data_IF_190505615637
#
_entry.id   IF_190505615637
#
_cell.length_a   1.000
_cell.length_b   1.000
_cell.length_c   1.000
_cell.angle_alpha   90.00
_cell.angle_beta   90.00
_cell.angle_gamma   90.00
#
_symmetry.space_group_name_H-M   'P 1'
#
loop_
_entity.id
_entity.type
_entity.pdbx_description
1 polymer ?
#
# COMPACT_ATOMS: atom_id res chain seq x y z
N UNK A 1 36.79 -2.13 -35.10
CA UNK A 1 36.81 -2.50 -34.04
C UNK A 1 36.20 -1.12 -33.81
N UNK A 2 35.14 -0.97 -32.75
CA UNK A 2 34.25 0.83 -32.26
C UNK A 2 35.39 0.80 -30.85
N UNK A 3 35.42 2.12 -30.94
CA UNK A 3 35.56 2.69 -29.28
C UNK A 3 35.27 3.55 -28.84
N UNK A 4 34.58 3.62 -27.63
CA UNK A 4 33.55 4.04 -26.44
C UNK A 4 34.27 5.56 -26.09
N UNK A 5 34.55 6.38 -26.26
CA UNK A 5 34.94 7.78 -25.57
C UNK A 5 34.03 8.30 -24.74
N UNK A 6 32.82 8.17 -24.40
CA UNK A 6 31.99 8.62 -23.66
C UNK A 6 32.28 9.32 -22.58
N UNK A 7 33.32 8.29 -21.38
CA UNK A 7 33.84 9.23 -20.51
C UNK A 7 34.44 10.95 -20.31
N UNK A 8 35.39 11.03 -21.66
CA UNK A 8 35.72 12.18 -22.15
C UNK A 8 35.11 12.68 -22.36
N UNK A 9 33.74 12.51 -23.61
CA UNK A 9 32.54 13.62 -23.81
C UNK A 9 31.44 13.69 -22.83
N UNK A 10 31.94 13.30 -21.95
CA UNK A 10 31.12 13.39 -20.62
C UNK A 10 31.85 14.34 -19.79
N UNK A 11 32.65 14.15 -19.60
CA UNK A 11 33.85 15.01 -18.82
C UNK A 11 33.67 16.40 -19.21
N UNK A 12 34.45 16.78 -20.55
CA UNK A 12 34.33 17.88 -21.45
C UNK A 12 32.97 18.50 -21.19
N UNK A 13 31.65 17.94 -21.41
CA UNK A 13 30.65 18.82 -21.21
C UNK A 13 30.42 19.16 -19.85
N UNK A 14 30.79 18.61 -18.99
CA UNK A 14 30.65 19.11 -17.54
C UNK A 14 31.71 20.02 -17.44
N UNK A 15 33.38 20.05 -18.21
CA UNK A 15 33.72 21.41 -17.63
C UNK A 15 33.01 23.09 -18.38
N UNK A 16 32.34 22.73 -19.59
CA UNK A 16 31.71 23.96 -19.81
C UNK A 16 30.21 24.64 -18.82
N UNK A 17 29.77 23.61 -17.87
CA UNK A 17 29.22 23.95 -16.71
C UNK A 17 29.99 24.55 -15.66
N UNK A 18 31.42 24.15 -15.68
CA UNK A 18 32.12 24.80 -14.44
C UNK A 18 33.32 26.31 -14.89
N UNK A 19 33.54 26.48 -15.97
CA UNK A 19 33.90 27.71 -16.57
C UNK A 19 32.84 28.27 -17.15
N UNK A 20 31.67 28.17 -17.48
CA UNK A 20 30.14 28.63 -17.99
C UNK A 20 30.84 29.54 -18.99
N UNK A 21 32.20 29.28 -20.26
CA UNK A 21 31.84 29.25 -21.47
C UNK A 21 30.71 29.44 -22.29
N UNK A 22 30.45 30.35 -23.20
CA UNK A 22 28.94 30.39 -24.21
C UNK A 22 27.73 30.12 -23.56
N UNK A 23 27.71 30.14 -22.07
CA UNK A 23 26.35 29.81 -21.87
C UNK A 23 25.60 31.23 -21.94
N UNK A 24 24.73 30.27 -22.90
CA UNK A 24 23.26 31.32 -23.42
C UNK A 24 21.99 31.38 -22.50
N UNK A 25 22.06 30.73 -21.73
CA UNK A 25 20.90 31.08 -20.42
C UNK A 25 21.16 31.07 -18.88
N UNK A 26 20.49 31.97 -18.23
CA UNK A 26 20.85 31.75 -16.95
C UNK A 26 19.84 32.07 -15.98
N UNK A 27 19.54 31.21 -14.66
CA UNK A 27 18.36 31.13 -14.10
C UNK A 27 18.67 31.24 -12.61
N UNK A 28 18.04 31.40 -12.22
CA UNK A 28 17.51 32.19 -10.52
C UNK A 28 17.20 30.97 -9.55
N UNK A 29 17.76 30.23 -8.86
CA UNK A 29 17.26 28.83 -8.28
C UNK A 29 17.56 29.19 -6.45
N UNK A 30 16.70 29.63 -5.67
CA UNK A 30 16.59 29.30 -3.94
C UNK A 30 15.44 30.15 -3.88
N UNK A 31 15.03 30.80 -2.49
CA UNK A 31 13.61 31.50 -2.08
C UNK A 31 14.10 32.50 -1.12
N UNK A 32 14.97 31.84 -0.03
CA UNK A 32 15.19 32.09 1.05
C UNK A 32 16.61 33.22 0.85
N UNK A 33 16.60 34.63 1.05
CA UNK A 33 17.84 35.23 0.84
C UNK A 33 19.30 34.72 0.88
N UNK A 34 19.69 33.97 1.53
CA UNK A 34 21.08 33.41 1.89
C UNK A 34 21.22 32.08 1.62
N UNK A 35 20.16 31.25 0.68
CA UNK A 35 19.73 30.24 -0.24
C UNK A 35 19.49 30.43 -1.79
N UNK A 36 20.08 31.64 -2.42
CA UNK A 36 19.34 31.81 -3.44
C UNK A 36 21.25 31.61 -4.54
N UNK A 37 20.67 31.01 -5.62
CA UNK A 37 21.89 31.04 -6.42
C UNK A 37 21.42 31.01 -8.07
N UNK A 38 22.55 31.90 -8.61
CA UNK A 38 22.72 31.95 -10.40
C UNK A 38 22.98 30.79 -10.86
N UNK A 39 22.64 30.11 -11.85
CA UNK A 39 23.46 29.23 -12.72
C UNK A 39 23.40 29.67 -14.24
N UNK A 40 24.64 30.40 -14.73
CA UNK A 40 24.91 30.27 -16.12
C UNK A 40 25.04 28.45 -16.39
N UNK A 41 24.18 28.44 -17.96
CA UNK A 41 23.53 27.41 -18.53
C UNK A 41 23.76 27.58 -19.84
N UNK A 42 23.67 26.09 -20.55
CA UNK A 42 23.49 26.23 -22.04
C UNK A 42 21.88 25.39 -22.84
N UNK A 43 21.32 26.23 -22.93
CA UNK A 43 19.78 26.04 -23.53
C UNK A 43 19.63 24.65 -24.56
N UNK A 44 21.19 24.53 -25.42
CA UNK A 44 20.63 23.36 -26.21
C UNK A 44 21.13 21.59 -25.58
N UNK A 45 21.88 21.79 -24.42
CA UNK A 45 21.94 20.66 -23.54
C UNK A 45 21.09 20.48 -22.75
N UNK A 46 20.18 21.81 -21.92
CA UNK A 46 19.32 21.07 -20.92
C UNK A 46 17.71 21.22 -21.82
N UNK A 47 17.82 21.58 -23.13
CA UNK A 47 16.37 21.18 -24.04
C UNK A 47 16.51 19.58 -24.12
N UNK A 48 18.11 19.26 -24.88
CA UNK A 48 18.10 17.97 -25.28
C UNK A 48 18.39 16.63 -24.38
N UNK A 49 18.41 17.17 -23.15
CA UNK A 49 18.78 16.13 -22.27
C UNK A 49 17.38 16.54 -20.82
N UNK A 50 16.42 17.40 -21.11
CA UNK A 50 14.80 17.09 -20.48
C UNK A 50 13.95 18.15 -21.34
N UNK A 51 12.71 16.82 -21.46
CA UNK A 51 11.35 17.39 -22.26
C UNK A 51 11.08 18.43 -21.01
N UNK A 52 11.09 18.89 -20.30
CA UNK A 52 10.69 20.10 -19.67
C UNK A 52 11.27 21.24 -19.66
N UNK A 53 12.58 21.12 -20.09
CA UNK A 53 13.35 22.22 -20.23
C UNK A 53 12.89 22.61 -22.25
N UNK A 54 13.08 21.57 -22.57
CA UNK A 54 12.82 21.83 -24.13
C UNK A 54 11.24 22.39 -24.37
N UNK A 55 10.12 22.14 -23.44
CA UNK A 55 8.79 22.89 -23.40
C UNK A 55 8.82 24.39 -22.70
N UNK A 56 9.98 24.43 -21.34
CA UNK A 56 9.99 26.32 -21.45
C UNK A 56 10.51 26.61 -22.75
N UNK A 57 11.74 26.20 -23.21
CA UNK A 57 12.37 27.43 -24.58
C UNK A 57 11.45 26.97 -25.80
N UNK A 58 10.59 25.97 -25.70
CA UNK A 58 9.49 26.03 -26.79
C UNK A 58 8.97 27.16 -26.84
N UNK A 59 8.08 27.62 -25.37
CA UNK A 59 6.98 28.42 -25.30
C UNK A 59 6.90 29.89 -25.73
N UNK A 60 7.64 29.90 -26.41
CA UNK A 60 7.37 31.24 -27.68
C UNK A 60 6.06 31.94 -27.57
N UNK A 61 5.36 32.91 -26.57
CA UNK A 61 4.18 33.76 -27.00
C UNK A 61 3.24 33.29 -26.85
N UNK A 62 3.11 32.72 -25.67
CA UNK A 62 2.03 32.41 -24.91
C UNK A 62 1.84 33.21 -23.25
N UNK A 63 0.88 34.57 -23.56
CA UNK A 63 0.58 35.06 -22.34
C UNK A 63 0.00 34.77 -21.03
N UNK A 64 0.87 33.97 -19.91
CA UNK A 64 0.56 33.71 -19.06
C UNK A 64 -0.26 34.65 -18.21
N UNK A 65 -1.31 35.47 -18.21
CA UNK A 65 -1.90 36.23 -17.46
C UNK A 65 -1.88 36.41 -15.97
N UNK A 66 -1.07 37.13 -15.15
CA UNK A 66 -1.29 37.19 -13.86
C UNK A 66 -0.48 39.05 -12.91
N UNK A 67 -1.30 39.63 -12.55
CA UNK A 67 -0.89 40.39 -11.72
C UNK A 67 0.01 40.68 -10.05
N UNK A 68 0.56 42.21 -10.24
CA UNK A 68 1.65 42.33 -9.12
C UNK A 68 0.52 43.49 -8.45
N UNK A 69 0.70 43.54 -6.94
CA UNK A 69 0.35 44.95 -6.06
C UNK A 69 0.83 45.76 -6.68
N UNK A 70 1.01 47.17 -6.91
CA UNK A 70 1.78 48.37 -6.14
C UNK A 70 1.05 48.82 -5.36
N UNK A 71 1.68 50.12 -4.60
CA UNK A 71 1.06 51.00 -3.01
C UNK A 71 -0.14 51.83 -3.82
N UNK A 72 -0.44 51.70 -4.62
CA UNK A 72 -1.80 52.54 -4.84
C UNK A 72 -3.03 52.01 -5.46
N UNK A 73 -3.56 50.94 -4.84
CA UNK A 73 -4.74 50.30 -5.29
C UNK A 73 -4.86 49.92 -6.75
N UNK A 74 -4.05 48.17 -6.32
CA UNK A 74 -4.06 47.24 -7.39
C UNK A 74 -2.97 47.55 -8.77
N UNK A 75 -2.36 46.09 -8.78
CA UNK A 75 -2.97 45.43 -10.04
C UNK A 75 -2.00 44.92 -11.09
N UNK A 76 -1.04 45.33 -11.09
CA UNK A 76 -0.14 45.39 -12.50
C UNK A 76 0.72 44.34 -12.56
N UNK A 77 0.77 43.91 -13.84
CA UNK A 77 1.36 42.38 -14.14
C UNK A 77 2.60 42.12 -14.00
N UNK A 78 3.11 40.66 -14.18
CA UNK A 78 4.67 40.59 -13.99
C UNK A 78 5.71 40.06 -15.04
N UNK A 79 6.93 40.48 -15.58
CA UNK A 79 7.20 40.43 -17.05
C UNK A 79 8.36 39.13 -17.06
N UNK A 80 8.02 38.87 -18.51
CA UNK A 80 9.19 38.04 -18.73
C UNK A 80 10.31 38.88 -19.27
N UNK A 81 11.37 39.37 -18.25
CA UNK A 81 12.50 40.29 -18.67
C UNK A 81 13.22 40.17 -20.05
N UNK A 82 13.19 40.48 -20.74
CA UNK A 82 14.33 40.60 -22.05
C UNK A 82 15.30 41.72 -21.51
N UNK A 83 16.04 41.29 -20.69
CA UNK A 83 16.94 42.27 -20.69
C UNK A 83 18.06 42.05 -21.43
N UNK A 84 17.87 42.95 -22.81
CA UNK A 84 18.64 42.84 -23.60
C UNK A 84 19.71 44.26 -23.50
N UNK A 85 20.58 43.36 -22.73
CA UNK A 85 21.53 44.23 -22.51
C UNK A 85 22.37 43.86 -23.36
N UNK A 86 22.76 45.12 -24.56
CA UNK A 86 23.23 45.09 -25.70
C UNK A 86 24.84 44.52 -25.49
N UNK A 87 25.17 43.58 -25.45
CA UNK A 87 26.71 43.06 -25.50
C UNK A 87 26.30 41.55 -25.02
N UNK A 88 25.31 41.30 -24.73
CA UNK A 88 25.18 39.79 -23.58
C UNK A 88 24.05 38.83 -24.07
N UNK A 89 23.90 37.75 -25.33
CA UNK A 89 22.68 36.94 -25.82
C UNK A 89 22.06 36.02 -24.50
N UNK A 90 22.39 36.68 -23.35
CA UNK A 90 21.90 35.68 -22.34
C UNK A 90 20.38 35.83 -21.78
N UNK A 91 19.50 34.71 -21.92
CA UNK A 91 18.31 34.88 -21.38
C UNK A 91 18.16 34.35 -19.61
N UNK A 92 17.69 35.32 -19.07
CA UNK A 92 17.30 34.90 -17.92
C UNK A 92 15.59 34.59 -17.57
N UNK A 93 15.71 33.71 -17.27
CA UNK A 93 14.38 33.48 -16.13
C UNK A 93 14.09 32.86 -14.76
N UNK A 94 13.79 33.99 -14.43
CA UNK A 94 13.09 34.32 -12.73
C UNK A 94 11.78 33.93 -12.79
N UNK A 95 10.94 32.44 -12.12
CA UNK A 95 9.67 32.27 -12.41
C UNK A 95 9.72 31.51 -10.88
N UNK A 96 9.45 31.73 -10.31
CA UNK A 96 9.18 31.38 -8.70
C UNK A 96 8.64 29.84 -8.80
N UNK A 97 7.44 29.97 -9.41
CA UNK A 97 6.64 28.69 -9.15
C UNK A 97 7.18 27.46 -9.99
N UNK A 98 7.70 27.84 -11.18
CA UNK A 98 8.39 26.62 -11.98
C UNK A 98 9.51 26.25 -10.68
N UNK A 99 10.01 26.58 -10.29
CA UNK A 99 11.39 26.22 -9.73
C UNK A 99 11.25 25.96 -8.11
N UNK A 100 9.63 26.30 -7.62
CA UNK A 100 9.86 26.08 -6.47
C UNK A 100 9.74 24.74 -5.75
N UNK A 101 10.02 24.83 -4.12
CA UNK A 101 10.68 23.50 -3.43
C UNK A 101 11.77 23.04 -4.31
N UNK A 102 12.39 23.83 -5.30
CA UNK A 102 14.06 22.70 -5.54
C UNK A 102 15.33 24.10 -5.09
N UNK A 103 15.91 23.15 -4.04
CA UNK A 103 16.92 24.26 -3.80
C UNK A 103 18.15 24.01 -4.78
N UNK A 104 18.64 25.20 -4.62
CA UNK A 104 20.38 24.96 -5.26
C UNK A 104 20.97 23.79 -4.92
N UNK A 105 21.03 23.26 -4.22
CA UNK A 105 21.95 21.76 -4.01
C UNK A 105 21.58 21.27 -4.58
N UNK A 106 20.03 20.75 -4.79
CA UNK A 106 19.68 19.38 -5.57
C UNK A 106 19.71 20.19 -7.19
N UNK A 107 19.51 21.47 -7.45
CA UNK A 107 19.28 21.85 -9.02
C UNK A 107 20.62 21.63 -9.41
N UNK A 108 21.74 22.22 -8.57
CA UNK A 108 23.49 21.96 -9.15
C UNK A 108 23.64 20.05 -9.19
N UNK A 109 23.02 19.41 -8.46
CA UNK A 109 23.37 17.83 -8.75
C UNK A 109 22.42 17.37 -10.31
N UNK A 110 21.35 17.70 -10.35
CA UNK A 110 20.32 17.80 -11.45
C UNK A 110 21.02 18.11 -13.00
N UNK A 111 21.69 19.44 -13.08
CA UNK A 111 22.50 20.05 -13.80
C UNK A 111 23.77 19.45 -14.07
N UNK A 112 24.56 19.13 -13.00
CA UNK A 112 25.72 18.05 -13.42
C UNK A 112 25.16 16.28 -14.02
N UNK A 113 24.46 16.22 -13.69
CA UNK A 113 23.24 14.82 -14.05
C UNK A 113 22.97 15.00 -15.32
N UNK A 114 22.08 16.11 -16.12
CA UNK A 114 21.73 16.80 -17.62
C UNK A 114 23.30 16.77 -17.98
N UNK A 115 24.48 17.56 -17.86
CA UNK A 115 25.27 17.66 -18.61
C UNK A 115 26.10 16.39 -18.56
N UNK A 116 27.21 15.41 -17.49
CA UNK A 116 28.07 14.48 -17.31
C UNK A 116 27.42 13.18 -17.13
N UNK A 117 25.75 12.68 -17.50
CA UNK A 117 25.46 11.98 -17.62
C UNK A 117 25.41 11.16 -16.36
N UNK A 118 26.27 11.16 -15.13
CA UNK A 118 26.78 10.52 -14.07
C UNK A 118 26.24 10.73 -13.00
N UNK A 119 25.71 9.88 -12.12
CA UNK A 119 24.90 10.03 -10.29
C UNK A 119 25.78 9.07 -10.08
N UNK A 120 26.09 9.72 -8.39
CA UNK A 120 26.48 8.38 -7.33
C UNK A 120 25.24 8.24 -6.07
N UNK A 121 24.32 7.68 -6.15
CA UNK A 121 23.50 7.07 -5.23
C UNK A 121 23.79 6.95 -3.94
N UNK A 122 25.00 6.28 -3.72
CA UNK A 122 25.65 6.10 -2.43
C UNK A 122 26.57 7.65 -1.71
N UNK A 123 26.22 8.45 -2.31
CA UNK A 123 26.60 9.63 -1.53
C UNK A 123 25.58 10.66 -1.01
N UNK A 124 24.34 10.65 -1.37
CA UNK A 124 23.38 11.15 -0.19
C UNK A 124 22.56 9.89 0.49
N UNK A 125 21.95 10.94 1.78
CA UNK A 125 20.71 10.69 2.49
C UNK A 125 19.94 10.29 2.16
N UNK A 126 19.07 8.95 2.49
CA UNK A 126 17.92 9.20 2.03
C UNK A 126 16.62 10.41 1.43
N UNK A 127 16.58 11.27 2.58
CA UNK A 127 16.10 12.53 2.22
C UNK A 127 16.80 13.19 1.15
N UNK A 128 18.12 13.39 0.90
CA UNK A 128 18.26 14.42 -0.16
C UNK A 128 17.84 13.12 -1.53
N UNK A 129 18.42 11.91 -1.83
CA UNK A 129 17.68 11.25 -2.87
C UNK A 129 16.29 11.09 -3.05
N UNK A 130 15.78 11.19 -2.25
CA UNK A 130 13.98 11.94 -2.20
C UNK A 130 13.56 13.41 -3.21
N UNK A 131 14.56 14.11 -2.32
CA UNK A 131 14.09 15.66 -3.15
C UNK A 131 15.13 15.67 -4.33
N UNK A 132 15.97 14.99 -4.66
CA UNK A 132 16.51 14.41 -6.40
C UNK A 132 15.67 13.70 -7.35
N UNK A 133 15.12 12.25 -7.06
CA UNK A 133 14.01 12.35 -7.41
C UNK A 133 12.95 12.85 -7.66
N UNK A 134 12.24 13.61 -6.96
CA UNK A 134 11.00 14.19 -7.01
C UNK A 134 11.39 15.79 -8.28
N UNK A 135 13.05 15.94 -7.56
CA UNK A 135 13.21 17.10 -9.04
C UNK A 135 13.61 16.59 -10.36
N UNK A 136 14.28 15.21 -10.56
CA UNK A 136 14.22 14.20 -11.72
C UNK A 136 12.80 14.19 -12.22
N UNK A 137 12.14 14.05 -11.50
CA UNK A 137 10.58 13.84 -11.69
C UNK A 137 9.63 15.05 -12.87
N UNK A 138 10.10 16.01 -11.59
CA UNK A 138 9.50 17.36 -12.15
C UNK A 138 9.90 18.21 -13.69
N UNK A 139 11.41 17.59 -13.23
CA UNK A 139 12.24 18.15 -14.56
C UNK A 139 11.88 16.99 -15.91
N UNK A 140 11.17 15.75 -15.98
CA UNK A 140 11.13 15.04 -16.80
C UNK A 140 12.13 14.19 -17.28
N UNK A 141 12.88 13.97 -16.29
CA UNK A 141 14.54 12.93 -16.32
C UNK A 141 14.07 11.92 -15.77
N UNK A 142 13.59 11.18 -17.12
CA UNK A 142 13.39 9.99 -16.71
C UNK A 142 14.50 8.41 -16.65
N UNK A 143 15.46 9.23 -17.11
CA UNK A 143 16.94 8.28 -17.24
C UNK A 143 17.42 8.23 -15.50
N UNK A 144 17.08 9.53 -14.71
CA UNK A 144 17.34 9.59 -13.66
C UNK A 144 16.38 9.28 -12.24
N UNK A 145 15.31 9.23 -12.73
CA UNK A 145 13.92 8.89 -11.81
C UNK A 145 14.15 7.60 -11.58
N UNK A 146 13.77 7.00 -12.85
CA UNK A 146 13.87 5.43 -13.52
C UNK A 146 14.57 4.62 -12.54
N UNK A 147 15.87 5.08 -12.58
CA UNK A 147 17.25 4.22 -11.91
C UNK A 147 16.95 5.37 -10.09
N UNK A 148 16.26 6.43 -9.95
CA UNK A 148 17.01 6.22 -8.12
C UNK A 148 15.41 5.82 -7.73
N UNK A 149 14.53 5.25 -8.51
CA UNK A 149 13.13 4.44 -8.11
C UNK A 149 13.64 3.30 -7.81
N UNK A 150 14.30 2.56 -8.94
CA UNK A 150 15.28 1.30 -9.09
C UNK A 150 16.19 0.94 -7.63
N UNK A 151 17.07 1.96 -7.22
CA UNK A 151 18.05 1.92 -6.20
C UNK A 151 17.44 1.94 -5.04
N UNK A 152 16.38 2.52 -4.77
CA UNK A 152 15.76 2.64 -3.32
C UNK A 152 14.86 1.44 -3.18
N UNK A 153 14.21 1.15 -4.10
CA UNK A 153 13.07 0.03 -3.90
C UNK A 153 14.60 -1.05 -3.75
N UNK A 154 15.47 -1.90 -4.10
CA UNK A 154 16.38 -2.51 -4.45
C UNK A 154 17.88 -2.69 -3.91
N UNK A 155 18.01 -1.38 -3.35
CA UNK A 155 19.24 -0.96 -2.59
C UNK A 155 19.50 -0.12 -1.41
N UNK A 156 18.11 0.18 -0.94
CA UNK A 156 17.90 1.01 0.34
C UNK A 156 16.38 0.79 1.09
N UNK A 157 15.54 -0.36 0.69
CA UNK A 157 14.39 -1.25 0.98
C UNK A 157 14.56 -0.99 1.91
N UNK A 158 15.28 -1.17 3.20
CA UNK A 158 15.00 -1.10 4.84
C UNK A 158 14.61 0.60 5.02
N UNK A 159 15.48 1.17 4.96
CA UNK A 159 15.64 2.47 4.99
C UNK A 159 14.68 3.08 4.19
N UNK A 160 13.96 2.56 2.91
CA UNK A 160 12.82 3.08 2.28
C UNK A 160 11.49 3.31 3.36
N UNK A 161 11.32 1.75 3.84
CA UNK A 161 10.63 1.41 5.08
C UNK A 161 10.61 1.73 6.32
N UNK A 162 11.46 2.76 6.53
CA UNK A 162 11.51 3.41 7.97
C UNK A 162 10.96 4.84 7.47
N UNK A 163 11.17 5.33 6.18
CA UNK A 163 10.56 6.28 5.77
C UNK A 163 9.22 6.35 5.19
N UNK A 164 8.42 5.52 6.26
CA UNK A 164 6.75 5.26 5.14
C UNK A 164 6.26 6.71 4.84
N UNK A 165 5.94 7.34 5.72
CA UNK A 165 5.19 8.63 6.00
C UNK A 165 5.50 9.77 4.96
N UNK A 166 6.72 9.83 4.86
CA UNK A 166 8.14 10.78 4.30
C UNK A 166 7.56 9.89 2.54
N UNK A 167 7.58 8.65 2.21
CA UNK A 167 7.28 7.76 1.13
C UNK A 167 6.01 8.21 0.80
N UNK A 168 4.77 7.98 1.49
CA UNK A 168 3.29 7.91 0.97
C UNK A 168 3.32 9.50 0.53
N UNK A 169 3.74 10.26 1.31
CA UNK A 169 3.36 12.10 0.68
C UNK A 169 4.13 11.68 -0.40
N UNK A 170 5.13 11.02 -0.63
CA UNK A 170 5.97 11.46 -2.43
C UNK A 170 4.85 10.85 -3.38
N UNK A 171 4.46 9.55 -3.14
CA UNK A 171 3.66 8.50 -4.03
C UNK A 171 2.41 9.01 -4.44
N UNK A 172 1.68 9.80 -3.25
CA UNK A 172 0.52 10.81 -3.45
C UNK A 172 0.78 11.73 -4.48
N UNK A 173 1.73 12.50 -4.41
CA UNK A 173 2.15 13.77 -5.24
C UNK A 173 2.21 13.53 -6.54
N UNK A 174 3.06 12.39 -6.93
CA UNK A 174 3.84 12.14 -7.81
C UNK A 174 3.38 10.19 -8.60
N UNK A 175 2.24 10.30 -8.54
CA UNK A 175 1.42 8.78 -8.64
C UNK A 175 2.43 8.56 -10.18
N UNK A 176 3.12 8.58 -11.12
CA UNK A 176 3.48 8.44 -12.05
C UNK A 176 4.96 8.05 -11.56
N UNK A 177 5.62 7.61 -10.57
CA UNK A 177 6.96 7.01 -9.38
C UNK A 177 6.44 5.60 -9.67
N UNK A 178 5.63 4.81 -10.58
CA UNK A 178 5.43 3.20 -10.73
C UNK A 178 6.18 2.34 -9.72
N UNK A 179 7.49 2.75 -9.70
CA UNK A 179 8.11 1.45 -8.79
C UNK A 179 7.87 1.81 -7.78
N UNK A 180 7.97 2.72 -6.86
CA UNK A 180 7.17 3.34 -5.51
C UNK A 180 6.36 3.26 -5.33
N UNK A 181 5.49 3.69 -5.93
CA UNK A 181 3.85 3.23 -5.96
C UNK A 181 3.39 1.54 -5.92
N UNK A 182 3.98 0.74 -6.25
CA UNK A 182 3.85 -0.92 -6.26
C UNK A 182 4.89 -1.43 -4.87
N UNK A 183 5.89 -0.42 -4.23
CA UNK A 183 6.31 -0.67 -3.04
C UNK A 183 5.51 -0.07 -1.91
N UNK A 184 4.94 1.07 -1.53
CA UNK A 184 3.86 1.50 -1.40
C UNK A 184 2.79 0.50 -0.90
N UNK A 185 1.92 -0.07 -2.17
CA UNK A 185 1.32 -1.13 -2.25
C UNK A 185 1.38 -1.99 -1.64
N UNK A 186 2.44 -2.69 -1.86
CA UNK A 186 2.62 -4.36 -1.23
C UNK A 186 2.78 -4.03 0.71
N UNK A 187 3.71 -2.81 1.02
CA UNK A 187 4.17 -2.79 2.32
C UNK A 187 2.60 -2.75 2.91
N UNK A 188 1.63 -1.73 2.23
CA UNK A 188 0.02 -1.22 2.97
C UNK A 188 -0.61 -2.58 2.54
N UNK A 189 -0.37 -3.51 1.64
CA UNK A 189 -1.49 -4.99 1.59
C UNK A 189 -0.89 -6.25 2.34
N UNK A 190 0.28 -6.47 2.48
CA UNK A 190 1.62 -7.34 2.57
C UNK A 190 2.56 -7.48 4.04
N UNK A 191 2.52 -6.25 4.43
CA UNK A 191 3.44 -6.17 5.70
C UNK A 191 2.83 -4.74 6.51
N UNK A 192 1.49 -4.67 6.75
CA UNK A 192 1.00 -3.35 7.51
C UNK A 192 1.29 -3.45 9.15
N UNK A 193 1.74 -4.51 9.62
CA UNK A 193 2.22 -4.37 10.86
C UNK A 193 3.30 -3.59 10.69
N UNK A 194 4.67 -3.83 9.59
CA UNK A 194 5.51 -3.58 9.90
C UNK A 194 5.71 -1.77 9.79
N UNK A 195 4.76 -1.35 9.28
CA UNK A 195 4.43 0.53 9.29
C UNK A 195 4.17 0.75 10.85
N UNK A 196 3.73 0.27 11.38
CA UNK A 196 3.51 0.58 12.69
C UNK A 196 4.71 0.78 13.76
N UNK A 197 6.00 -0.05 13.25
CA UNK A 197 7.48 0.28 14.02
C UNK A 197 8.50 0.72 13.01
N UNK A 198 8.34 2.34 11.67
CA UNK A 198 8.51 3.10 11.16
C UNK A 198 8.72 3.89 12.15
N UNK A 199 10.53 4.82 12.00
CA UNK A 199 10.85 5.58 12.45
C UNK A 199 9.72 7.13 12.56
N UNK A 200 9.50 6.94 11.27
CA UNK A 200 8.51 8.31 10.78
C UNK A 200 6.86 8.38 11.24
N UNK A 201 6.76 7.08 11.56
CA UNK A 201 5.22 6.76 11.92
C UNK A 201 4.68 8.06 12.36
N UNK A 202 4.78 8.63 13.38
CA UNK A 202 4.08 10.01 14.21
C UNK A 202 4.05 11.29 12.86
N UNK A 203 4.80 11.19 11.88
CA UNK A 203 4.65 11.73 10.48
C UNK A 203 3.59 10.95 9.65
N UNK A 204 2.75 10.10 9.59
CA UNK A 204 1.35 10.02 8.90
C UNK A 204 0.61 10.64 8.99
N UNK A 205 -0.35 10.79 7.75
CA UNK A 205 -1.75 11.48 7.98
C UNK A 205 -2.51 10.92 8.75
N UNK A 206 -3.50 11.68 9.00
CA UNK A 206 -4.80 11.27 9.86
C UNK A 206 -5.52 9.76 8.91
N UNK A 207 -4.91 10.40 7.65
CA UNK A 207 -5.96 9.15 6.35
C UNK A 207 -5.48 7.92 6.16
N UNK A 208 -3.93 8.29 6.34
CA UNK A 208 -3.28 6.82 6.29
C UNK A 208 -2.97 5.82 7.64
N UNK A 209 -3.17 6.51 9.03
CA UNK A 209 -3.73 5.97 10.02
C UNK A 209 -4.86 5.10 10.27
N UNK A 210 -5.71 6.19 9.86
CA UNK A 210 -7.70 5.89 9.60
C UNK A 210 -7.86 4.39 8.74
N UNK A 211 -6.57 4.36 7.34
CA UNK A 211 -6.97 3.22 6.72
C UNK A 211 -6.08 2.01 7.05
N UNK A 212 -5.07 2.29 8.12
CA UNK A 212 -4.10 0.88 8.65
C UNK A 212 -5.39 0.51 10.01
N UNK A 213 -5.71 1.58 10.55
CA UNK A 213 -6.62 0.96 12.11
C UNK A 213 -7.96 0.51 11.58
N UNK A 214 -8.34 0.44 9.85
CA UNK A 214 -9.48 -0.45 9.12
C UNK A 214 -9.08 -1.68 8.91
N UNK A 215 -7.80 -2.17 8.74
CA UNK A 215 -7.44 -3.60 8.14
C UNK A 215 -7.34 -4.32 9.66
N UNK A 216 -9.01 -5.36 9.47
CA UNK A 216 -8.72 -6.44 10.40
C UNK A 216 -7.78 -7.63 10.22
N UNK A 217 -7.05 -7.77 9.24
CA UNK A 217 -5.69 -8.71 9.16
C UNK A 217 -4.77 -8.25 9.48
N UNK A 218 -4.59 -7.11 10.77
CA UNK A 218 -2.88 -6.83 11.07
C UNK A 218 -2.41 -7.78 11.91
N UNK A 219 -1.38 -8.36 12.16
CA UNK A 219 -0.82 -9.10 13.43
C UNK A 219 0.08 -8.27 14.01
N UNK A 220 -1.00 -7.56 15.00
CA UNK A 220 -0.42 -6.75 15.98
C UNK A 220 -1.27 -6.94 17.12
N UNK A 221 -1.19 -6.78 18.20
CA UNK A 221 -1.92 -6.80 19.85
C UNK A 221 -2.42 -5.50 19.69
N UNK A 222 -4.02 -5.60 19.88
CA UNK A 222 -5.01 -4.28 20.01
C UNK A 222 -4.00 -3.06 20.81
N UNK A 223 -3.45 -3.60 22.40
CA UNK A 223 -2.74 -2.80 23.39
C UNK A 223 -1.54 -2.12 22.11
N UNK A 224 -0.75 -2.33 21.29
CA UNK A 224 0.42 -2.54 20.26
C UNK A 224 0.26 -1.22 19.80
N UNK A 225 -1.36 -1.68 18.53
CA UNK A 225 -1.90 -0.79 18.03
C UNK A 225 -2.04 0.64 18.81
N UNK A 226 -3.22 0.51 20.40
CA UNK A 226 -3.24 1.72 20.37
C UNK A 226 -1.94 2.49 21.23
N UNK A 227 -0.47 1.96 21.78
CA UNK A 227 0.20 2.73 21.91
C UNK A 227 0.90 3.17 20.97
N UNK A 228 0.82 3.02 19.54
CA UNK A 228 1.50 3.74 18.44
C UNK A 228 0.46 4.66 18.22
N UNK A 229 -0.76 5.26 18.26
CA UNK A 229 -1.72 5.47 17.99
C UNK A 229 -2.00 6.82 19.21
N UNK A 230 -1.66 6.28 20.22
CA UNK A 230 -1.54 7.60 21.57
C UNK A 230 -0.17 8.07 21.28
N UNK A 231 0.72 7.71 20.77
CA UNK A 231 2.40 8.29 20.60
C UNK A 231 2.04 9.20 19.48
N UNK A 232 1.30 8.74 18.27
CA UNK A 232 1.31 9.84 17.23
C UNK A 232 0.13 10.89 17.49
N UNK A 233 -1.02 10.49 17.88
CA UNK A 233 -1.48 11.56 18.54
C UNK A 233 -1.05 12.80 19.37
N UNK A 234 0.02 12.45 20.54
CA UNK A 234 0.62 13.42 21.45
C UNK A 234 1.70 14.45 20.62
N UNK A 235 2.44 13.13 19.42
CA UNK A 235 3.46 14.09 18.60
C UNK A 235 2.51 15.06 18.06
N UNK A 236 0.75 15.06 17.30
CA UNK A 236 0.30 16.06 16.57
C UNK A 236 -0.65 16.99 17.56
N UNK A 237 -0.39 16.94 19.04
CA UNK A 237 -0.52 17.87 20.30
C UNK A 237 -0.06 18.54 19.72
N UNK A 238 1.58 18.70 19.51
CA UNK A 238 2.66 19.59 19.23
C UNK A 238 3.76 20.28 20.39
N UNK A 239 2.58 20.43 21.29
CA UNK A 239 2.78 21.41 23.01
C UNK A 239 2.85 20.37 23.88
N UNK A 240 2.23 19.10 24.00
CA UNK A 240 2.34 18.50 25.29
C UNK A 240 3.72 18.10 26.21
N UNK A 241 2.92 18.28 27.26
CA UNK A 241 4.18 18.25 28.48
C UNK A 241 4.35 15.77 28.31
N UNK A 242 5.57 15.57 28.32
CA UNK A 242 6.57 14.62 28.30
C UNK A 242 6.07 13.46 29.27
N UNK A 243 5.27 13.89 30.30
CA UNK A 243 4.89 13.34 31.88
C UNK A 243 2.99 13.80 31.39
N UNK A 244 2.52 12.55 31.66
CA UNK A 244 1.63 12.69 31.77
C UNK A 244 0.41 13.51 33.29
N UNK A 245 1.45 12.93 33.90
CA UNK A 245 0.93 13.98 35.44
C UNK A 245 0.90 15.74 35.18
N UNK A 246 1.47 16.28 34.31
CA UNK A 246 1.48 17.43 34.53
C UNK A 246 0.10 17.86 32.98
N UNK A 247 -0.52 16.86 32.53
CA UNK A 247 -1.48 17.46 31.57
C UNK A 247 -2.76 18.31 32.17
N UNK A 248 -3.14 19.12 31.41
CA UNK A 248 -4.38 19.68 31.93
C UNK A 248 -5.72 19.23 30.87
N UNK A 249 -6.52 19.48 31.28
CA UNK A 249 -7.93 19.09 30.40
C UNK A 249 -7.62 19.58 29.17
N UNK A 250 -6.88 20.93 28.76
CA UNK A 250 -7.18 21.23 27.60
C UNK A 250 -6.28 20.57 26.10
N UNK A 251 -5.23 19.54 27.79
CA UNK A 251 -4.35 18.84 26.29
C UNK A 251 -5.68 17.79 26.44
N UNK A 252 -5.81 17.35 26.78
CA UNK A 252 -6.99 15.48 26.81
C UNK A 252 -7.39 16.36 25.67
N UNK A 253 -8.45 17.50 25.89
CA UNK A 253 -9.42 17.78 24.89
C UNK A 253 -8.99 17.71 23.22
N UNK A 254 -7.24 18.16 23.46
CA UNK A 254 -6.71 18.38 22.05
C UNK A 254 -6.58 16.71 21.35
N UNK A 255 -5.70 16.23 22.24
CA UNK A 255 -5.50 14.66 22.17
C UNK A 255 -6.78 13.61 21.56
N UNK A 256 -7.96 14.84 21.94
CA UNK A 256 -9.64 13.77 22.19
C UNK A 256 -9.83 14.17 20.61
N UNK A 257 -9.65 15.30 19.83
CA UNK A 257 -10.03 15.97 19.26
C UNK A 257 -9.14 15.30 18.04
N UNK A 258 -7.57 14.98 17.73
CA UNK A 258 -6.86 14.85 17.31
C UNK A 258 -6.95 13.08 17.06
N UNK A 259 -7.55 12.52 17.41
CA UNK A 259 -7.99 11.04 17.80
C UNK A 259 -9.10 10.76 18.17
N UNK A 260 -10.33 11.80 17.33
CA UNK A 260 -11.95 11.25 17.18
C UNK A 260 -12.07 10.03 15.82
N UNK A 261 -11.49 10.62 15.07
CA UNK A 261 -11.44 9.62 13.81
C UNK A 261 -11.12 7.46 14.26
N UNK A 262 -9.39 7.97 15.26
CA UNK A 262 -8.89 6.58 15.31
C UNK A 262 -9.34 5.79 16.65
N UNK A 263 -10.01 6.60 17.53
CA UNK A 263 -10.01 5.98 18.95
C UNK A 263 -11.93 4.86 18.45
N UNK A 264 -12.49 4.92 17.46
CA UNK A 264 -13.64 4.37 17.13
C UNK A 264 -13.27 2.85 16.65
N UNK A 265 -11.68 3.32 16.46
CA UNK A 265 -11.17 1.51 15.38
C UNK A 265 -10.62 1.42 16.17
N UNK A 266 -10.37 1.23 17.39
CA UNK A 266 -9.61 0.86 18.49
C UNK A 266 -10.48 -0.81 18.95
N UNK A 267 -10.38 -1.47 18.94
CA UNK A 267 -10.85 -2.68 19.65
C UNK A 267 -10.52 -3.07 21.05
N UNK A 268 -11.11 -2.20 21.93
CA UNK A 268 -10.69 -2.01 23.49
C UNK A 268 -11.27 -3.35 23.82
N UNK A 269 -12.05 -3.88 23.84
CA UNK A 269 -11.93 -5.08 24.49
C UNK A 269 -11.26 -6.28 24.27
N UNK A 270 -10.21 -6.30 23.28
CA UNK A 270 -9.17 -7.19 23.11
C UNK A 270 -7.96 -7.10 23.73
N UNK A 271 -7.96 -6.13 24.39
CA UNK A 271 -7.08 -5.22 25.31
C UNK A 271 -7.15 -6.34 26.85
N UNK A 272 -5.99 -6.54 27.42
CA UNK A 272 -6.16 -7.44 28.56
C UNK A 272 -6.01 -6.46 29.72
N UNK A 273 -6.74 -6.94 30.36
CA UNK A 273 -7.40 -6.20 32.19
C UNK A 273 -6.04 -5.28 32.53
N UNK A 274 -5.13 -6.18 32.05
CA UNK A 274 -3.83 -5.41 33.01
C UNK A 274 -3.21 -4.16 32.03
N UNK A 275 -3.12 -4.67 30.75
CA UNK A 275 -3.08 -3.19 29.72
C UNK A 275 -4.21 -2.61 30.12
N UNK A 276 -5.62 -2.70 29.94
CA UNK A 276 -6.41 -1.84 30.27
C UNK A 276 -5.72 -0.80 31.28
N UNK A 277 -5.88 -1.60 32.46
CA UNK A 277 -5.70 -0.35 33.73
C UNK A 277 -4.31 0.39 33.29
N UNK A 278 -3.14 -0.16 33.31
CA UNK A 278 -1.79 0.07 32.80
C UNK A 278 -1.58 1.66 31.68
N UNK A 279 -2.26 1.27 30.88
CA UNK A 279 -2.00 1.95 29.33
C UNK A 279 -3.18 2.98 29.09
N UNK A 280 -4.29 2.10 29.09
CA UNK A 280 -5.91 2.85 28.37
C UNK A 280 -6.39 3.76 29.55
N UNK A 281 -6.58 3.50 30.74
CA UNK A 281 -7.36 3.85 31.87
C UNK A 281 -6.26 5.24 31.99
N UNK A 282 -5.30 5.56 32.03
CA UNK A 282 -4.56 6.73 31.91
C UNK A 282 -5.25 7.78 31.22
N UNK A 283 -5.85 7.69 29.98
CA UNK A 283 -6.29 8.32 28.87
C UNK A 283 -7.77 8.20 28.67
N UNK A 284 -8.22 7.64 30.20
CA UNK A 284 -10.10 7.73 30.05
C UNK A 284 -10.72 9.14 29.55
N UNK A 285 -9.96 10.16 29.58
CA UNK A 285 -10.24 11.32 29.33
C UNK A 285 -10.79 11.63 27.76
N UNK A 286 -10.03 10.65 27.02
CA UNK A 286 -10.60 10.95 25.53
C UNK A 286 -11.20 9.49 25.03
N UNK A 287 -11.82 8.62 25.51
CA UNK A 287 -12.30 7.64 25.42
C UNK A 287 -13.93 8.11 25.71
N UNK A 288 -14.90 8.29 24.72
CA UNK A 288 -16.42 8.11 24.75
C UNK A 288 -16.56 7.35 25.62
N UNK A 289 -17.91 8.55 26.72
CA UNK A 289 -18.17 7.26 28.34
C UNK A 289 -18.61 6.56 27.87
N UNK A 290 -19.58 6.40 26.64
CA UNK A 290 -20.12 5.00 26.79
C UNK A 290 -19.63 3.76 26.31
N UNK A 291 -18.35 4.17 25.59
CA UNK A 291 -17.22 2.74 25.82
C UNK A 291 -16.34 2.44 27.00
N UNK A 292 -16.08 3.91 27.49
CA UNK A 292 -15.16 3.50 28.75
C UNK A 292 -16.14 2.56 30.25
N UNK A 293 -17.94 3.02 30.46
CA UNK A 293 -17.99 2.35 31.13
C UNK A 293 -18.22 0.81 30.34
N UNK A 294 -18.82 0.51 29.30
CA UNK A 294 -18.49 -0.79 28.73
C UNK A 294 -16.95 -1.61 28.99
N UNK A 295 -16.24 -0.77 29.25
CA UNK A 295 -14.74 -1.54 29.52
C UNK A 295 -14.88 -1.67 30.98
N UNK A 296 -15.20 -0.89 31.96
CA UNK A 296 -15.22 -0.49 32.88
C UNK A 296 -15.83 -2.17 33.43
N UNK A 297 -17.64 -2.43 33.24
CA UNK A 297 -18.14 -3.44 33.56
C UNK A 297 -17.34 -4.50 32.90
N UNK A 298 -16.84 -4.67 31.91
CA UNK A 298 -16.23 -5.65 30.92
C UNK A 298 -14.81 -6.28 31.87
N UNK A 299 -13.92 -5.81 32.67
CA UNK A 299 -12.85 -6.12 33.03
C UNK A 299 -13.22 -6.30 34.67
N UNK A 300 -14.13 -5.63 35.33
CA UNK A 300 -14.09 -5.58 36.59
C UNK A 300 -15.48 -6.93 37.05
N UNK A 301 -16.45 -6.86 35.94
CA UNK A 301 -17.37 -8.42 36.41
C UNK A 301 -18.00 -9.31 34.87
N UNK A 302 -16.96 -8.78 34.28
CA UNK A 302 -16.95 -9.97 33.06
C UNK A 302 -18.18 -10.21 32.05
N UNK A 303 -19.16 -9.20 31.92
CA UNK A 303 -20.55 -8.71 31.75
C UNK A 303 -20.19 -8.51 29.85
N UNK A 304 -20.08 -9.26 28.97
CA UNK A 304 -20.31 -9.53 27.70
C UNK A 304 -21.22 -7.51 27.33
N UNK A 305 -20.49 -7.15 26.36
CA UNK A 305 -20.90 -5.61 26.30
C UNK A 305 -21.95 -5.31 25.37
N UNK A 306 -22.89 -4.57 25.90
CA UNK A 306 -24.14 -4.07 24.88
C UNK A 306 -23.72 -3.85 23.28
N UNK A 307 -22.98 -2.75 23.45
CA UNK A 307 -22.15 -1.68 22.35
C UNK A 307 -21.85 -3.00 21.26
N UNK A 308 -22.33 -1.99 19.77
CA UNK A 308 -21.62 -3.17 18.83
C UNK A 308 -20.72 -2.83 18.59
N UNK A 309 -20.16 -4.44 19.22
CA UNK A 309 -18.01 -4.41 18.58
C UNK A 309 -17.59 -4.13 17.20
N UNK A 310 -16.68 -3.54 16.97
CA UNK A 310 -15.35 -4.12 15.64
C UNK A 310 -15.64 -5.37 15.68
N UNK A 311 -15.50 -6.24 14.91
CA UNK A 311 -14.61 -7.92 14.99
C UNK A 311 -13.42 -7.46 15.82
N UNK A 312 -13.28 -8.66 16.67
CA UNK A 312 -11.85 -8.92 17.13
C UNK A 312 -10.18 -8.65 16.05
N UNK A 313 -9.41 -8.01 16.70
CA UNK A 313 -8.66 -7.95 15.33
C UNK A 313 -7.27 -9.02 15.16
N UNK A 314 -7.86 -10.60 14.60
CA UNK A 314 -8.03 -11.90 14.52
C UNK A 314 -6.57 -12.08 13.24
N UNK A 315 -5.33 -12.95 13.40
CA UNK A 315 -4.39 -13.05 12.59
C UNK A 315 -5.10 -14.15 11.84
N UNK A 316 -6.68 -14.36 11.48
CA UNK A 316 -8.08 -14.94 10.99
C UNK A 316 -7.45 -14.17 9.08
N UNK A 317 -6.20 -14.57 8.75
CA UNK A 317 -6.07 -15.05 7.49
C UNK A 317 -4.79 -16.23 7.96
N UNK A 318 -5.25 -17.30 7.78
CA UNK A 318 -4.43 -18.44 7.62
C UNK A 318 -3.53 -19.08 8.52
N UNK A 319 -4.17 -20.01 9.04
CA UNK A 319 -3.73 -20.90 10.14
C UNK A 319 -2.96 -22.40 9.01
N UNK A 320 -3.14 -21.97 7.26
CA UNK A 320 -3.26 -22.33 6.74
C UNK A 320 -1.90 -22.75 5.75
N UNK A 321 -1.42 -23.63 5.79
CA UNK A 321 0.07 -23.66 4.53
C UNK A 321 -0.16 -23.21 3.15
N UNK A 322 -1.58 -24.04 3.31
CA UNK A 322 -1.49 -24.03 1.56
C UNK A 322 -2.78 -22.58 1.25
N UNK A 323 -3.16 -22.11 2.02
CA UNK A 323 -3.65 -20.92 1.61
C UNK A 323 -3.16 -19.09 1.68
N UNK A 324 -3.10 -18.62 1.04
CA UNK A 324 -2.47 -16.75 1.00
C UNK A 324 -4.06 -15.83 0.76
N UNK A 325 -3.74 -14.36 1.58
CA UNK A 325 -4.61 -13.52 1.19
C UNK A 325 -5.10 -13.38 -0.30
N UNK A 326 -4.67 -13.46 -1.39
CA UNK A 326 -5.54 -13.87 -2.67
C UNK A 326 -6.22 -14.97 -2.78
N UNK A 327 -6.26 -15.71 -2.21
CA UNK A 327 -7.31 -16.88 -2.09
C UNK A 327 -8.45 -16.82 -1.53
N UNK A 328 -8.70 -16.23 -0.51
CA UNK A 328 -9.63 -15.41 0.36
C UNK A 328 -10.71 -14.75 0.07
N UNK A 329 -9.81 -13.59 -1.00
CA UNK A 329 -10.88 -13.11 -2.31
C UNK A 329 -11.35 -13.78 -3.44
N UNK A 330 -11.08 -15.20 -3.88
CA UNK A 330 -11.53 -15.95 -4.44
C UNK A 330 -12.36 -16.93 -3.87
N UNK A 331 -12.34 -17.52 -2.42
CA UNK A 331 -13.61 -18.07 -1.74
C UNK A 331 -14.48 -17.29 -0.97
N UNK A 332 -13.92 -16.11 -0.86
CA UNK A 332 -15.13 -15.15 -0.54
C UNK A 332 -16.56 -15.03 -1.58
N UNK A 333 -15.76 -14.76 -2.73
CA UNK A 333 -17.03 -14.76 -4.01
C UNK A 333 -17.27 -16.01 -4.34
N UNK A 334 -16.41 -16.73 -3.97
CA UNK A 334 -17.61 -18.52 -4.25
C UNK A 334 -18.57 -18.32 -3.37
N UNK A 335 -18.65 -18.06 -2.42
CA UNK A 335 -19.22 -18.45 -0.93
C UNK A 335 -20.72 -17.02 -1.38
N UNK A 336 -20.61 -15.91 -1.49
CA UNK A 336 -21.23 -15.03 -1.86
C UNK A 336 -22.03 -14.98 -3.85
N UNK A 337 -21.45 -15.20 -4.22
CA UNK A 337 -21.58 -14.97 -5.74
C UNK A 337 -22.50 -16.37 -6.14
N UNK A 338 -23.87 -15.53 -6.11
CA UNK A 338 -24.88 -16.25 -6.99
C UNK A 338 -25.07 -15.65 -8.68
N UNK A 339 -23.69 -15.29 -8.99
CA UNK A 339 -23.94 -15.07 -10.59
C UNK A 339 -22.35 -14.39 -10.82
N UNK A 340 -22.04 -14.88 -12.28
CA UNK A 340 -21.29 -14.57 -13.70
C UNK A 340 -19.73 -14.65 -12.96
N UNK A 341 -19.00 -15.82 -13.56
CA UNK A 341 -17.85 -15.54 -14.59
C UNK A 341 -16.78 -15.27 -13.97
N UNK A 342 -15.21 -16.48 -13.62
CA UNK A 342 -14.12 -16.39 -14.26
C UNK A 342 -13.38 -16.12 -13.31
N UNK A 343 -11.80 -16.79 -13.44
CA UNK A 343 -10.81 -16.22 -12.60
C UNK A 343 -10.28 -16.36 -11.52
N UNK A 344 -9.69 -17.56 -11.22
CA UNK A 344 -8.68 -17.93 -10.47
C UNK A 344 -8.14 -17.91 -9.22
N UNK A 345 -7.22 -18.71 -8.14
CA UNK A 345 -6.31 -19.86 -8.48
C UNK A 345 -5.34 -20.24 -6.76
N UNK A 346 -4.40 -20.93 -6.19
CA UNK A 346 -3.42 -21.66 -6.47
C UNK A 346 -4.15 -22.97 -5.98
N UNK A 347 -3.55 -23.84 -6.73
CA UNK A 347 -3.94 -25.74 -7.11
C UNK A 347 -4.06 -26.78 -5.71
N UNK A 348 -5.15 -27.02 -5.19
CA UNK A 348 -5.38 -28.53 -4.68
C UNK A 348 -6.67 -28.37 -5.06
N UNK A 349 -7.23 -29.90 -4.83
CA UNK A 349 -8.58 -29.57 -4.81
C UNK A 349 -9.68 -30.00 -3.33
N UNK A 350 -9.90 -28.48 -3.15
CA UNK A 350 -10.71 -27.70 -1.43
C UNK A 350 -11.94 -28.19 -2.01
N UNK A 351 -12.37 -28.15 -0.48
CA UNK A 351 -14.16 -28.46 -0.15
C UNK A 351 -14.17 -27.41 0.77
N UNK A 352 -15.74 -27.04 1.39
CA UNK A 352 -16.72 -26.32 1.40
C UNK A 352 -18.07 -26.72 1.84
N UNK A 353 -18.29 -27.05 2.96
CA UNK A 353 -19.33 -27.89 3.29
C UNK A 353 -20.19 -26.61 4.75
N UNK A 354 -21.16 -26.16 3.85
CA UNK A 354 -21.71 -24.99 5.02
C UNK A 354 -22.56 -25.60 6.15
N UNK A 355 -22.68 -26.63 5.84
CA UNK A 355 -24.13 -27.76 6.41
C UNK A 355 -23.10 -27.85 8.46
N UNK A 356 -23.78 -27.45 9.20
CA UNK A 356 -23.51 -27.34 10.76
C UNK A 356 -23.24 -28.88 11.34
N UNK A 357 -22.95 -29.68 10.64
CA UNK A 357 -22.99 -31.50 11.21
C UNK A 357 -21.83 -32.14 10.58
N UNK A 358 -21.38 -32.69 11.90
CA UNK A 358 -19.57 -33.59 12.25
C UNK A 358 -20.23 -34.89 10.91
N UNK A 359 -18.87 -35.00 10.94
CA UNK A 359 -19.06 -36.05 9.19
C UNK A 359 -19.63 -37.17 9.92
N UNK A 360 -20.85 -37.81 9.21
CA UNK A 360 -21.51 -38.55 9.83
C UNK A 360 -21.21 -39.99 9.55
N UNK A 361 -20.76 -41.20 9.91
CA UNK A 361 -19.99 -42.68 9.81
C UNK A 361 -21.53 -43.21 9.43
N UNK A 362 -22.84 -42.76 8.24
CA UNK A 362 -23.91 -43.52 8.21
C UNK A 362 -24.03 -43.16 6.74
N UNK A 363 -23.92 -44.20 5.58
CA UNK A 363 -23.17 -43.59 4.28
C UNK A 363 -24.52 -43.36 3.73
N UNK A 364 -24.27 -42.24 2.98
CA UNK A 364 -25.67 -42.01 2.29
C UNK A 364 -25.04 -40.62 1.34
N UNK A 365 -26.17 -39.69 0.77
CA UNK A 365 -25.69 -38.72 0.15
C UNK A 365 -26.13 -37.44 1.04
N UNK A 366 -25.77 -36.21 1.37
CA UNK A 366 -26.79 -35.03 1.70
C UNK A 366 -27.05 -34.16 0.99
N UNK A 367 -27.98 -33.75 0.76
CA UNK A 367 -28.94 -32.40 -0.01
C UNK A 367 -28.19 -31.10 0.32
N UNK A 368 -27.49 -30.55 -0.82
CA UNK A 368 -26.90 -28.93 -0.59
C UNK A 368 -26.92 -28.37 -1.82
N UNK A 369 -27.20 -27.01 -1.82
CA UNK A 369 -27.05 -26.25 -2.86
C UNK A 369 -26.19 -25.00 -2.60
N UNK A 370 -25.49 -25.10 -1.94
CA UNK A 370 -24.17 -24.49 -1.28
C UNK A 370 -22.78 -24.72 -1.31
N UNK A 371 -22.95 -26.37 -1.97
CA UNK A 371 -21.69 -26.75 -1.92
C UNK A 371 -20.79 -26.54 -3.64
N UNK A 372 -19.73 -26.24 -3.24
CA UNK A 372 -18.76 -26.37 -4.67
C UNK A 372 -17.37 -26.48 -4.52
N UNK A 373 -16.79 -27.13 -5.41
CA UNK A 373 -14.98 -28.15 -5.56
C UNK A 373 -14.96 -27.02 -6.64
N UNK A 374 -13.28 -26.97 -6.28
CA UNK A 374 -12.32 -26.21 -6.97
C UNK A 374 -11.10 -26.26 -7.41
N UNK A 375 -10.72 -26.26 -8.57
CA UNK A 375 -9.01 -26.21 -8.66
C UNK A 375 -8.38 -24.68 -8.66
N UNK A 376 -7.30 -25.09 -8.78
CA UNK A 376 -6.91 -23.68 -8.83
C UNK A 376 -5.47 -23.50 -9.46
N UNK A 377 -4.39 -22.64 -9.77
CA UNK A 377 -3.01 -22.57 -10.13
C UNK A 377 -2.31 -21.53 -9.67
N UNK A 378 -1.18 -21.78 -8.94
CA UNK A 378 -0.08 -20.44 -9.13
C UNK A 378 0.06 -19.12 -8.09
N UNK A 379 0.90 -18.76 -7.75
CA UNK A 379 1.40 -17.85 -6.83
C UNK A 379 0.10 -16.31 -6.95
N UNK A 380 -0.34 -16.09 -7.88
CA UNK A 380 -1.18 -15.13 -8.55
C UNK A 380 -2.70 -15.10 -8.69
N UNK A 381 -3.07 -16.26 -8.34
CA UNK A 381 -4.71 -16.11 -8.67
C UNK A 381 -4.51 -16.53 -10.28
N UNK A 382 -3.72 -17.76 -10.47
CA UNK A 382 -4.24 -17.48 -12.59
C UNK A 382 -4.38 -18.82 -12.63
N UNK A 383 -5.25 -19.64 -12.48
CA UNK A 383 -6.07 -20.30 -14.43
C UNK A 383 -7.25 -21.32 -13.38
N UNK A 384 -7.72 -21.30 -12.36
CA UNK A 384 -8.38 -22.09 -11.69
C UNK A 384 -10.32 -22.38 -11.75
N UNK A 385 -10.70 -23.24 -11.54
CA UNK A 385 -12.07 -23.92 -11.93
C UNK A 385 -12.79 -23.68 -10.51
N UNK A 386 -14.24 -22.67 -10.81
CA UNK A 386 -14.98 -23.11 -9.92
C UNK A 386 -16.12 -23.57 -10.56
N UNK A 387 -16.70 -25.02 -9.34
CA UNK A 387 -17.53 -25.81 -9.70
C UNK A 387 -18.31 -25.84 -8.55
N UNK A 388 -19.48 -25.21 -9.13
CA UNK A 388 -20.80 -25.69 -8.28
C UNK A 388 -21.69 -27.03 -8.75
N UNK A 389 -22.72 -27.33 -7.43
CA UNK A 389 -23.32 -28.76 -7.67
C UNK A 389 -24.36 -28.29 -8.48
N UNK A 390 -24.65 -29.31 -9.62
CA UNK A 390 -25.57 -29.25 -10.55
C UNK A 390 -27.10 -29.93 -10.19
N UNK A 391 -26.17 -31.04 -8.94
CA UNK A 391 -27.59 -32.37 -8.57
C UNK A 391 -27.45 -31.93 -6.55
N UNK A 392 -28.09 -30.86 -6.37
CA UNK A 392 -28.00 -31.00 -4.70
C UNK A 392 -28.47 -32.20 -4.18
N UNK A 393 -29.11 -33.33 -4.85
CA UNK A 393 -29.53 -34.43 -4.20
C UNK A 393 -28.32 -35.28 -3.82
N UNK A 394 -27.52 -35.14 -4.81
CA UNK A 394 -26.03 -35.73 -4.64
C UNK A 394 -24.83 -34.71 -4.40
N UNK A 395 -24.84 -33.77 -3.60
CA UNK A 395 -23.90 -32.74 -3.79
C UNK A 395 -22.43 -33.21 -2.62
N UNK A 396 -22.92 -34.09 -1.72
CA UNK A 396 -22.19 -34.69 -0.89
C UNK A 396 -22.28 -36.14 -0.37
N UNK A 397 -21.42 -37.09 -0.25
CA UNK A 397 -21.21 -38.19 -0.35
C UNK A 397 -20.45 -38.74 0.65
N UNK A 398 -20.81 -39.28 2.29
CA UNK A 398 -20.49 -39.75 3.23
C UNK A 398 -20.37 -41.08 3.14
N UNK A 399 -18.73 -42.28 2.86
CA UNK A 399 -18.65 -43.36 3.16
C UNK A 399 -17.61 -43.56 4.34
N UNK A 400 -18.06 -44.91 4.85
CA UNK A 400 -16.25 -45.35 6.46
C UNK A 400 -15.44 -45.15 5.84
N UNK A 401 -14.97 -45.82 4.71
CA UNK A 401 -14.01 -46.22 3.99
C UNK A 401 -13.15 -44.93 3.52
N UNK A 402 -13.57 -43.80 3.20
CA UNK A 402 -13.45 -42.29 2.65
C UNK A 402 -13.25 -41.34 3.01
N UNK A 403 -12.45 -40.10 2.41
CA UNK A 403 -12.27 -39.38 3.35
C UNK A 403 -13.88 -38.72 2.68
N UNK A 404 -13.73 -36.75 2.28
CA UNK A 404 -14.50 -36.27 1.36
C UNK A 404 -14.99 -36.81 -0.11
N UNK A 405 -15.98 -36.97 -0.09
CA UNK A 405 -16.48 -37.41 -1.44
C UNK A 405 -17.67 -36.49 -2.00
N UNK A 406 -17.53 -35.74 -2.90
CA UNK A 406 -18.62 -34.78 -3.76
C UNK A 406 -19.14 -35.46 -5.01
N UNK A 407 -20.52 -34.97 -5.33
CA UNK A 407 -21.01 -35.85 -6.07
C UNK A 407 -20.91 -37.20 -6.68
N UNK A 408 -22.28 -37.89 -7.17
CA UNK A 408 -22.34 -38.83 -7.50
C UNK A 408 -21.51 -39.56 -8.52
N UNK A 409 -19.97 -38.57 -8.94
CA UNK A 409 -19.04 -39.05 -9.61
C UNK A 409 -18.19 -39.41 -9.37
N UNK A 410 -17.97 -39.37 -7.99
CA UNK A 410 -16.82 -38.80 -7.45
C UNK A 410 -16.39 -37.88 -8.17
N UNK A 411 -16.95 -36.70 -8.34
CA UNK A 411 -16.54 -35.36 -9.21
C UNK A 411 -15.36 -34.84 -8.17
N UNK A 412 -15.17 -35.00 -6.95
CA UNK A 412 -14.06 -35.13 -6.23
C UNK A 412 -14.10 -36.19 -5.12
N UNK A 413 -13.09 -37.30 -5.26
CA UNK A 413 -12.90 -38.28 -4.25
C UNK A 413 -11.62 -38.46 -3.57
N UNK A 414 -11.68 -37.60 -2.50
CA UNK A 414 -10.44 -38.14 -1.44
C UNK A 414 -10.20 -39.16 -0.64
N UNK A 415 -9.32 -40.77 -1.13
CA UNK A 415 -9.16 -41.41 -0.73
C UNK A 415 -8.51 -42.43 0.54
N UNK A 416 -9.11 -43.03 1.56
CA UNK A 416 -8.31 -43.96 2.34
C UNK A 416 -8.07 -42.97 3.83
N UNK A 417 -8.97 -41.60 3.48
CA UNK A 417 -8.28 -40.62 4.87
C UNK A 417 -7.20 -40.26 4.50
N UNK A 418 -6.48 -40.03 2.99
CA UNK A 418 -5.44 -39.77 3.13
C UNK A 418 -4.14 -40.63 3.37
N UNK A 419 -4.47 -42.26 3.67
CA UNK A 419 -3.19 -42.84 3.56
C UNK A 419 -2.54 -43.32 2.16
N UNK A 420 -3.21 -43.48 1.34
CA UNK A 420 -2.68 -43.76 -0.18
C UNK A 420 -3.23 -42.53 -0.96
N UNK A 421 -1.86 -41.84 -1.23
CA UNK A 421 -2.42 -40.83 -2.01
C UNK A 421 -2.70 -40.94 -3.52
N UNK A 422 -2.07 -42.03 -3.64
CA UNK A 422 -2.26 -42.46 -5.49
C UNK A 422 -3.54 -42.86 -5.55
N UNK A 423 -4.56 -43.06 -4.76
CA UNK A 423 -5.76 -43.82 -4.99
C UNK A 423 -6.99 -42.43 -4.71
N UNK A 424 -6.99 -41.28 -5.20
CA UNK A 424 -7.97 -39.93 -5.06
C UNK A 424 -7.87 -40.17 -6.59
N UNK A 425 -9.28 -39.48 -6.43
CA UNK A 425 -9.96 -39.10 -8.17
C UNK A 425 -10.70 -38.58 -8.45
N UNK A 426 -11.29 -37.90 -9.55
CA UNK A 426 -12.03 -37.05 -10.23
C UNK A 426 -12.52 -37.62 -11.33
N UNK A 427 -14.25 -37.82 -11.53
CA UNK A 427 -14.94 -37.60 -12.42
C UNK A 427 -16.24 -36.96 -12.30
N UNK A 428 -16.50 -35.82 -13.38
CA UNK A 428 -17.90 -34.59 -13.55
C UNK A 428 -19.17 -36.06 -13.71
N UNK A 429 -20.10 -35.70 -12.88
CA UNK A 429 -21.41 -36.24 -13.04
C UNK A 429 -22.45 -35.07 -12.26
N UNK A 430 -21.73 -34.55 -11.36
CA UNK A 430 -22.95 -33.72 -10.18
C UNK A 430 -22.40 -32.46 -10.53
N UNK A 431 -21.32 -31.97 -10.70
CA UNK A 431 -20.90 -30.20 -10.70
C UNK A 431 -20.52 -29.72 -11.90
N UNK A 432 -20.75 -28.41 -12.03
CA UNK A 432 -20.80 -27.86 -13.47
C UNK A 432 -19.37 -28.18 -14.23
N UNK A 433 -18.44 -27.86 -13.62
CA UNK A 433 -17.01 -28.36 -14.56
C UNK A 433 -16.13 -28.84 -13.92
N UNK A 434 -15.29 -29.57 -14.97
CA UNK A 434 -14.16 -30.75 -14.58
C UNK A 434 -12.85 -29.78 -13.54
N UNK A 435 -12.91 -30.46 -12.72
CA UNK A 435 -11.97 -29.91 -11.53
C UNK A 435 -10.41 -30.39 -11.77
N UNK A 436 -10.22 -31.20 -13.01
CA UNK A 436 -9.08 -32.18 -13.36
C UNK A 436 -9.64 -32.37 -14.98
N UNK A 437 -8.14 -31.74 -15.92
CA UNK A 437 -8.31 -32.16 -16.86
C UNK A 437 -8.74 -33.46 -17.37
N UNK A 438 -9.85 -33.58 -18.22
CA UNK A 438 -10.34 -35.29 -19.22
C UNK A 438 -10.61 -35.76 -17.83
N UNK A 439 -11.58 -34.80 -17.07
CA UNK A 439 -12.59 -35.86 -15.79
C UNK A 439 -13.94 -35.87 -16.26
N UNK A 440 -13.94 -34.86 -17.38
CA UNK A 440 -15.40 -35.14 -18.40
C UNK A 440 -15.42 -36.56 -18.80
N UNK A 441 -14.47 -36.86 -19.75
CA UNK A 441 -14.74 -38.24 -20.14
C UNK A 441 -14.24 -39.54 -19.15
N UNK A 442 -13.35 -39.47 -18.59
CA UNK A 442 -13.58 -40.75 -17.65
C UNK A 442 -12.61 -40.16 -16.15
N UNK A 443 -12.52 -41.15 -15.34
CA UNK A 443 -11.99 -41.42 -14.02
C UNK A 443 -10.40 -40.85 -14.28
N UNK A 444 -10.17 -39.69 -13.61
CA UNK A 444 -8.76 -39.34 -13.91
C UNK A 444 -7.97 -39.27 -12.20
N UNK A 445 -7.24 -40.03 -12.09
CA UNK A 445 -6.19 -40.75 -10.44
C UNK A 445 -5.43 -39.25 -10.26
N UNK A 446 -5.20 -38.80 -9.27
CA UNK A 446 -4.00 -37.90 -9.02
C UNK A 446 -3.62 -37.95 -6.83
N UNK A 447 -2.66 -37.38 -6.87
CA UNK A 447 -1.85 -37.70 -5.76
C UNK A 447 -2.25 -36.28 -4.25
N UNK A 448 -2.43 -36.56 -3.40
CA UNK A 448 -2.49 -35.40 -2.25
C UNK A 448 -1.19 -35.64 -1.60
N UNK A 449 -0.63 -34.45 -1.55
CA UNK A 449 0.27 -34.34 -0.84
C UNK A 449 -0.08 -33.32 0.70
N UNK A 450 -0.62 -32.48 0.70
CA UNK A 450 -1.09 -32.06 2.23
C UNK A 450 -2.69 -31.66 1.39
N UNK A 451 -3.05 -30.98 2.93
CA UNK A 451 -4.88 -31.31 2.84
C UNK A 451 -5.11 -30.62 3.97
N UNK A 452 -5.93 -29.89 4.20
CA UNK A 452 -6.46 -29.03 5.81
C UNK A 452 -8.09 -28.75 5.22
N UNK A 453 -8.60 -28.64 6.49
CA UNK A 453 -10.35 -28.66 6.55
C UNK A 453 -10.37 -27.47 7.08
N UNK A 454 -11.38 -26.60 7.08
CA UNK A 454 -12.08 -25.25 7.65
C UNK A 454 -13.29 -25.50 7.67
N UNK A 455 -13.70 -24.57 8.90
CA UNK A 455 -15.31 -24.05 8.99
C UNK A 455 -15.20 -23.04 8.62
N UNK A 456 -16.34 -22.75 7.83
CA UNK A 456 -17.11 -21.43 7.96
C UNK A 456 -17.29 -20.72 8.78
N UNK A 457 -17.31 -19.97 9.73
CA UNK A 457 -18.87 -19.09 10.69
C UNK A 457 -18.81 -17.89 9.65
N UNK A 458 -20.45 -17.40 9.69
CA UNK A 458 -20.74 -16.04 8.87
C UNK A 458 -21.12 -15.13 10.31
N UNK A 459 -19.93 -13.90 10.51
CA UNK A 459 -19.63 -13.20 11.46
C UNK A 459 -21.43 -11.93 10.61
N UNK A 460 -22.09 -11.55 11.66
CA UNK A 460 -23.12 -10.72 11.05
C UNK A 460 -22.59 -9.00 10.77
N UNK A 461 -22.35 -9.00 9.34
CA UNK A 461 -22.15 -7.74 9.13
C UNK A 461 -23.56 -6.79 8.63
N UNK A 462 -23.97 -5.96 9.57
CA UNK A 462 -24.95 -5.20 9.00
C UNK A 462 -24.09 -3.92 8.66
N UNK A 463 -24.79 -3.40 6.84
CA UNK A 463 -24.00 -2.44 5.95
C UNK A 463 -24.39 -0.98 6.65
N UNK A 464 -25.25 -0.87 7.89
CA UNK A 464 -25.78 -0.05 7.95
C UNK A 464 -24.90 1.24 8.54
N UNK A 465 -23.86 0.95 8.87
CA UNK A 465 -22.46 1.97 9.69
C UNK A 465 -22.22 3.29 9.16
N UNK A 466 -23.36 4.24 9.46
CA UNK A 466 -22.99 5.57 9.45
C UNK A 466 -22.76 6.22 10.59
N UNK A 467 -21.43 6.78 10.73
CA UNK A 467 -21.01 7.59 11.49
C UNK A 467 -21.10 9.36 11.73
#
# INVERSE_FOLDING_TARGET
MVSEFLHELSHDFTKLLENKQDSDFSITIGSEPNDVKVFHLHRLILRTRSPFFAAVFDSKNSTTTTKTITNRGIVGIGEFSKNADSSNNQLAIKNEDLFKNTSPAIFEVIVKFLYGGTFNAKSYSLDKLFEILVTAHKFRIKSLSSYLEEYLTTKRTDDLRQKFAQLTKIVDENSSLTKLQSFHSDATENAAETIFECEDFTSLSEETLVSLLLIDSLRLKEIEIWNKVIKWGIFQCQSSPADLSSWTPRHFETLRGNLSRCIPLIRFFDISSEDFHQRVLPFQQIIPDQILKGLIDYHRAGYAPITPMLPSRSPFMYSSTLLRKQHAKFLSRAIEGSSSSSINGISTPCVNNTSQYSWQSKGGFEYTTESFIFQLHEQTCKNGILSRVVDPTKAVYFWQNFGPEFGSGSDLALRENFKDPSQSFCRQKSYEEPIIPGADRRRVHFTTEEYEVFQIVKTRHDPTYKF
#
